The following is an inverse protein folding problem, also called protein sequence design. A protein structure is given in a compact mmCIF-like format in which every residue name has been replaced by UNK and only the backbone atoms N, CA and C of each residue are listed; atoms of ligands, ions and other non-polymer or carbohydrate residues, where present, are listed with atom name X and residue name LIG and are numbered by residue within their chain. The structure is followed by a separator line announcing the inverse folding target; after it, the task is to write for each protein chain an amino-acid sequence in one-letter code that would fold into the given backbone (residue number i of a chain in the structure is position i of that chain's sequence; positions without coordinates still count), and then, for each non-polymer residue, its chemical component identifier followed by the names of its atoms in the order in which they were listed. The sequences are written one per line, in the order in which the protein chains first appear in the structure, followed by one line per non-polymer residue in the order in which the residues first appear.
data_IF_448518525545
#
_entry.id   IF_448518525545
#
_cell.length_a   1.000
_cell.length_b   1.000
_cell.length_c   1.000
_cell.angle_alpha   90.00
_cell.angle_beta   90.00
_cell.angle_gamma   90.00
#
_symmetry.space_group_name_H-M   'P 1'
#
loop_
_entity.id
_entity.type
_entity.pdbx_description
1 polymer ?
#
# COMPACT_ATOMS: atom_id res chain seq x y z
N UNK A 1 18.57 -7.87 -28.07
CA UNK A 1 17.53 -7.53 -27.50
C UNK A 1 16.53 -8.73 -26.40
N UNK A 2 15.48 -9.29 -27.49
CA UNK A 2 14.72 -10.02 -26.75
C UNK A 2 15.23 -10.91 -25.67
N UNK A 3 16.05 -11.43 -26.37
CA UNK A 3 16.69 -12.67 -25.60
C UNK A 3 17.45 -11.87 -23.84
N UNK A 4 18.36 -10.86 -24.71
CA UNK A 4 18.80 -10.42 -23.49
C UNK A 4 18.05 -9.96 -22.40
N UNK A 5 16.73 -8.89 -22.80
CA UNK A 5 15.73 -9.26 -21.71
C UNK A 5 14.76 -9.97 -21.11
N UNK A 6 14.94 -11.11 -21.85
CA UNK A 6 14.53 -12.42 -21.21
C UNK A 6 15.61 -13.04 -20.04
N UNK A 7 16.64 -13.22 -20.38
CA UNK A 7 17.70 -13.72 -19.71
C UNK A 7 18.03 -12.54 -18.46
N UNK A 8 17.87 -11.27 -18.23
CA UNK A 8 17.86 -10.25 -17.38
C UNK A 8 16.29 -10.36 -16.48
N UNK A 9 15.65 -10.77 -16.99
CA UNK A 9 14.58 -11.07 -16.35
C UNK A 9 14.14 -12.45 -15.54
N UNK A 10 15.14 -13.38 -16.31
CA UNK A 10 14.95 -14.72 -15.59
C UNK A 10 15.92 -14.39 -14.48
N UNK A 11 16.94 -13.46 -14.40
CA UNK A 11 18.25 -13.34 -13.13
C UNK A 11 17.33 -12.89 -12.40
N UNK A 12 16.63 -11.61 -12.44
CA UNK A 12 15.50 -11.18 -11.37
C UNK A 12 14.66 -11.97 -10.44
N UNK A 13 14.09 -13.20 -11.55
CA UNK A 13 13.45 -13.84 -10.91
C UNK A 13 14.33 -14.89 -10.25
N UNK A 14 15.28 -15.06 -10.31
CA UNK A 14 16.38 -16.11 -9.25
C UNK A 14 17.04 -15.17 -8.38
N UNK A 15 16.98 -14.48 -8.66
CA UNK A 15 17.63 -12.85 -7.42
C UNK A 15 16.73 -13.01 -5.99
N UNK A 16 14.83 -12.70 -6.77
CA UNK A 16 13.94 -12.71 -6.07
C UNK A 16 13.97 -14.00 -5.44
N UNK A 17 14.10 -15.05 -5.88
CA UNK A 17 13.80 -16.32 -5.44
C UNK A 17 14.69 -16.79 -4.44
N UNK A 18 16.10 -16.56 -4.99
CA UNK A 18 17.25 -16.76 -3.70
C UNK A 18 16.79 -15.39 -2.26
N UNK A 19 16.60 -14.32 -2.16
CA UNK A 19 15.93 -13.64 -1.17
C UNK A 19 15.45 -14.09 -0.61
N UNK A 20 14.06 -14.67 -1.01
CA UNK A 20 12.79 -15.15 -0.36
C UNK A 20 13.21 -16.05 0.49
N UNK A 21 13.99 -17.34 -0.32
CA UNK A 21 14.41 -18.32 0.36
C UNK A 21 15.10 -18.28 1.62
N UNK A 22 16.13 -17.79 1.42
CA UNK A 22 16.80 -17.11 2.33
C UNK A 22 16.11 -16.14 3.54
N UNK A 23 15.18 -15.21 3.29
CA UNK A 23 14.25 -14.40 4.12
C UNK A 23 13.33 -15.72 5.31
N UNK A 24 13.17 -16.71 4.22
CA UNK A 24 12.05 -17.81 5.13
C UNK A 24 12.99 -18.69 6.08
N UNK A 25 14.44 -19.27 5.33
CA UNK A 25 15.26 -19.77 6.10
C UNK A 25 15.46 -19.09 7.68
N UNK A 26 15.71 -17.74 7.39
CA UNK A 26 16.23 -16.95 8.78
C UNK A 26 14.44 -16.86 9.39
N UNK A 27 13.86 -16.17 8.67
CA UNK A 27 12.51 -16.46 9.53
C UNK A 27 11.99 -17.90 10.75
N UNK A 28 12.43 -18.82 9.24
CA UNK A 28 11.91 -20.49 10.38
C UNK A 28 12.69 -20.86 11.68
N UNK A 29 14.01 -20.46 11.16
CA UNK A 29 14.93 -20.98 12.31
C UNK A 29 14.50 -19.27 13.75
N UNK A 30 14.20 -18.34 13.43
CA UNK A 30 13.68 -17.27 14.32
C UNK A 30 12.64 -17.55 15.22
N UNK A 31 11.81 -17.97 14.11
CA UNK A 31 10.51 -17.53 14.46
C UNK A 31 9.54 -19.14 14.89
N UNK A 32 10.53 -20.35 14.06
CA UNK A 32 9.83 -21.16 14.11
C UNK A 32 9.16 -21.62 12.99
N UNK A 33 8.60 -23.04 11.85
CA UNK A 33 8.54 -23.52 10.30
C UNK A 33 6.74 -22.69 10.21
N UNK A 34 5.93 -22.57 11.32
CA UNK A 34 4.39 -22.82 10.80
C UNK A 34 5.03 -20.90 10.94
N UNK A 35 5.11 -20.24 11.44
CA UNK A 35 5.14 -18.74 11.48
C UNK A 35 6.02 -18.15 10.20
N UNK A 36 6.92 -18.65 9.86
CA UNK A 36 7.38 -18.28 8.90
C UNK A 36 6.39 -18.76 7.44
N UNK A 37 6.32 -20.16 7.56
CA UNK A 37 5.10 -20.38 5.94
C UNK A 37 4.26 -19.80 6.37
N UNK A 38 3.63 -19.16 7.14
CA UNK A 38 1.96 -17.76 7.14
C UNK A 38 2.86 -16.69 6.85
N UNK A 39 4.28 -16.35 7.29
CA UNK A 39 4.22 -14.77 6.72
C UNK A 39 4.87 -14.88 5.24
N UNK A 40 5.52 -16.16 4.46
CA UNK A 40 5.35 -16.33 3.16
C UNK A 40 4.17 -15.98 2.56
N UNK A 41 2.73 -16.80 2.78
CA UNK A 41 1.92 -16.44 2.55
C UNK A 41 1.23 -15.27 2.56
N UNK A 42 1.77 -13.92 3.57
CA UNK A 42 1.33 -13.13 3.18
C UNK A 42 2.47 -11.99 2.44
N UNK A 43 3.48 -12.86 1.80
CA UNK A 43 4.58 -12.16 1.27
C UNK A 43 3.85 -12.25 -0.77
N UNK A 44 3.15 -14.15 -0.98
CA UNK A 44 3.05 -13.82 -1.72
C UNK A 44 2.31 -12.89 -2.58
N UNK A 45 1.24 -12.27 -2.20
CA UNK A 45 0.41 -11.00 -3.36
C UNK A 45 1.79 -10.29 -3.12
N UNK A 46 2.48 -9.65 -2.71
CA UNK A 46 3.42 -8.11 -3.01
C UNK A 46 4.52 -9.38 -4.10
N UNK A 47 5.10 -10.56 -3.85
CA UNK A 47 5.69 -11.10 -4.70
C UNK A 47 5.42 -11.39 -6.29
N UNK A 48 3.84 -11.48 -6.22
CA UNK A 48 2.94 -11.42 -7.75
C UNK A 48 3.03 -9.67 -7.99
N UNK A 49 2.99 -8.73 -6.83
CA UNK A 49 3.09 -7.16 -7.94
C UNK A 49 4.52 -7.34 -8.08
N UNK A 50 5.46 -7.66 -7.76
CA UNK A 50 6.74 -7.53 -7.69
C UNK A 50 7.42 -8.17 -8.81
N UNK A 51 6.60 -9.21 -9.23
CA UNK A 51 6.86 -10.25 -10.80
C UNK A 51 6.13 -8.88 -11.62
N UNK A 52 4.80 -8.84 -11.78
CA UNK A 52 4.27 -7.95 -12.89
C UNK A 52 5.02 -6.93 -12.92
N UNK A 53 5.61 -5.75 -11.68
CA UNK A 53 6.07 -4.76 -11.84
C UNK A 53 7.72 -4.86 -13.04
N UNK A 54 8.41 -6.25 -12.60
CA UNK A 54 9.55 -6.56 -13.24
C UNK A 54 9.49 -7.30 -14.65
N UNK A 55 8.19 -7.60 -14.76
CA UNK A 55 7.47 -8.28 -16.23
C UNK A 55 7.65 -7.07 -16.96
N UNK A 56 7.22 -6.18 -15.74
CA UNK A 56 7.14 -4.42 -16.95
C UNK A 56 7.97 -4.31 -18.31
N UNK A 57 9.26 -4.41 -17.90
CA UNK A 57 10.37 -4.15 -19.18
C UNK A 57 9.81 -4.98 -20.04
N UNK A 58 9.47 -6.45 -20.10
CA UNK A 58 8.92 -6.91 -20.91
C UNK A 58 7.99 -7.13 -22.03
N UNK A 59 7.04 -6.44 -21.45
CA UNK A 59 5.68 -5.90 -21.75
C UNK A 59 5.46 -4.58 -22.58
N UNK A 60 7.14 -3.49 -22.15
CA UNK A 60 7.40 -2.42 -22.99
C UNK A 60 7.77 -3.20 -24.29
N UNK A 61 8.83 -4.03 -24.37
CA UNK A 61 10.03 -4.59 -25.57
C UNK A 61 8.66 -4.96 -27.00
N UNK A 62 7.70 -5.49 -26.09
CA UNK A 62 6.49 -6.81 -27.22
C UNK A 62 5.58 -5.20 -27.40
N UNK A 63 5.30 -4.41 -26.48
CA UNK A 63 3.67 -3.81 -26.60
C UNK A 63 4.09 -2.56 -27.20
N UNK A 64 5.23 -1.92 -27.30
CA UNK A 64 5.51 -0.82 -27.62
C UNK A 64 4.75 0.52 -26.46
N UNK A 65 5.13 1.75 -26.99
CA UNK A 65 4.16 3.21 -26.46
C UNK A 65 2.57 2.73 -25.85
N UNK A 66 1.92 1.90 -26.74
CA UNK A 66 0.40 2.26 -27.01
C UNK A 66 0.05 1.47 -25.10
N UNK A 67 1.03 0.17 -24.76
CA UNK A 67 0.92 -0.61 -23.42
C UNK A 67 1.17 0.47 -22.73
N UNK A 68 2.38 1.39 -22.64
CA UNK A 68 2.65 1.94 -21.12
C UNK A 68 1.48 3.36 -21.64
N UNK A 69 1.13 3.88 -22.34
CA UNK A 69 0.21 5.01 -22.37
C UNK A 69 -1.53 4.44 -21.56
N UNK A 70 -1.78 3.36 -22.17
CA UNK A 70 -2.65 2.32 -21.30
C UNK A 70 -2.39 2.38 -19.93
N UNK A 71 -1.63 2.02 -19.83
CA UNK A 71 -1.05 1.81 -18.23
C UNK A 71 -0.96 3.25 -17.35
N UNK A 72 -0.32 4.37 -17.68
CA UNK A 72 -0.42 5.51 -17.21
C UNK A 72 -1.56 5.95 -16.90
N UNK A 73 -2.57 6.03 -17.99
CA UNK A 73 -4.17 6.41 -17.76
C UNK A 73 -4.70 5.27 -17.16
N UNK A 74 -4.44 4.14 -17.13
CA UNK A 74 -5.52 3.60 -16.19
C UNK A 74 -5.15 3.80 -14.92
N UNK A 75 -3.66 3.64 -14.70
CA UNK A 75 -3.65 4.19 -13.04
C UNK A 75 -3.76 5.78 -12.78
N UNK A 76 -3.21 6.67 -13.17
CA UNK A 76 -4.11 8.14 -13.35
C UNK A 76 -5.59 8.20 -12.95
N UNK A 77 -6.68 7.70 -13.67
CA UNK A 77 -8.08 7.61 -13.75
C UNK A 77 -8.10 6.40 -12.58
N UNK A 78 -7.94 5.59 -12.46
CA UNK A 78 -7.97 4.40 -11.17
C UNK A 78 -7.67 5.21 -10.11
N UNK A 79 -6.55 5.75 -9.29
CA UNK A 79 -6.13 6.67 -8.54
C UNK A 79 -6.76 7.92 -8.47
N UNK A 80 -7.10 8.54 -9.11
CA UNK A 80 -8.46 9.24 -9.70
C UNK A 80 -9.78 8.99 -8.78
N UNK A 81 -10.12 8.12 -9.74
CA UNK A 81 -11.67 7.81 -9.09
C UNK A 81 -11.36 7.22 -7.81
N UNK A 82 -10.90 6.46 -7.04
CA UNK A 82 -10.40 6.19 -6.16
C UNK A 82 -10.39 7.41 -4.46
N UNK A 83 -9.46 8.57 -4.86
CA UNK A 83 -9.23 9.45 -4.09
C UNK A 83 -10.61 10.45 -3.80
N UNK A 84 -11.32 10.43 -5.49
CA UNK A 84 -12.56 11.39 -5.37
C UNK A 84 -13.93 10.50 -4.62
N UNK A 85 -13.81 9.34 -4.60
CA UNK A 85 -15.06 8.16 -4.21
C UNK A 85 -14.63 8.57 -2.61
N UNK A 86 -13.54 8.84 -2.04
CA UNK A 86 -12.69 9.24 -0.45
C UNK A 86 -14.41 9.37 0.60
N UNK A 87 -14.51 10.48 0.00
CA UNK A 87 -15.33 11.47 0.66
C UNK A 87 -16.83 10.65 1.00
N UNK A 88 -17.47 10.23 -0.49
CA UNK A 88 -18.60 9.47 0.15
C UNK A 88 -18.06 7.88 0.59
N UNK A 89 -17.16 7.77 0.41
CA UNK A 89 -16.70 6.24 1.53
C UNK A 89 -16.75 6.51 3.06
N UNK A 90 -16.47 7.67 3.31
CA UNK A 90 -16.19 8.26 4.14
C UNK A 90 -17.44 8.69 4.87
N UNK A 91 -18.56 9.39 4.32
CA UNK A 91 -20.13 9.58 4.76
C UNK A 91 -20.40 8.25 5.00
N UNK A 92 -20.71 6.96 4.20
CA UNK A 92 -20.59 6.02 4.48
C UNK A 92 -20.49 5.61 6.05
N UNK A 93 -19.15 5.44 6.08
CA UNK A 93 -19.21 4.88 7.34
C UNK A 93 -19.84 6.11 8.61
N UNK A 94 -20.62 6.55 8.40
CA UNK A 94 -21.64 7.84 9.74
C UNK A 94 -20.92 9.06 10.22
N UNK A 95 -21.26 9.21 11.62
CA UNK A 95 -21.15 10.48 12.00
C UNK A 95 -19.46 10.19 12.56
N UNK A 96 -19.08 11.06 13.02
CA UNK A 96 -17.63 10.98 13.50
C UNK A 96 -17.67 10.99 14.74
N UNK A 97 -16.83 9.38 15.80
CA UNK A 97 -17.08 9.40 17.21
C UNK A 97 -15.76 10.11 17.35
N UNK A 98 -14.56 9.47 16.75
CA UNK A 98 -13.36 9.93 17.71
C UNK A 98 -12.33 10.40 16.40
N UNK A 99 -11.54 11.24 16.36
CA UNK A 99 -10.78 11.68 15.84
C UNK A 99 -9.09 11.38 16.36
N UNK A 100 -8.76 10.36 16.11
CA UNK A 100 -7.50 9.89 16.77
C UNK A 100 -6.18 10.38 16.31
N UNK A 101 -6.23 11.37 14.92
CA UNK A 101 -5.52 12.01 14.91
C UNK A 101 -4.58 10.91 13.45
N UNK A 102 -3.23 11.49 13.02
CA UNK A 102 -2.53 10.75 12.30
C UNK A 102 -1.42 10.34 13.15
N UNK A 103 -1.69 8.75 12.51
CA UNK A 103 -0.52 7.72 13.03
C UNK A 103 0.59 7.87 13.02
N UNK A 104 1.16 7.38 13.24
CA UNK A 104 3.42 7.02 12.98
C UNK A 104 3.23 6.78 11.65
N UNK A 105 2.44 5.58 10.53
CA UNK A 105 2.36 5.11 9.50
C UNK A 105 1.97 6.85 8.39
N UNK A 106 0.76 7.12 9.00
CA UNK A 106 0.74 8.62 7.91
C UNK A 106 1.56 9.41 8.16
N UNK A 107 2.49 9.89 9.49
CA UNK A 107 3.77 10.67 9.06
C UNK A 107 4.94 10.15 8.37
N UNK A 108 5.27 9.21 8.12
CA UNK A 108 5.91 8.10 7.59
C UNK A 108 5.88 8.53 5.95
N UNK A 109 4.26 8.11 5.41
CA UNK A 109 3.68 8.56 4.22
C UNK A 109 4.06 9.82 3.81
N UNK A 110 3.69 10.56 4.65
CA UNK A 110 3.60 12.28 4.37
C UNK A 110 5.34 12.33 3.76
N UNK A 111 6.43 11.72 4.71
CA UNK A 111 7.70 12.18 4.30
C UNK A 111 7.90 11.74 2.71
N UNK A 112 7.56 10.54 3.36
CA UNK A 112 7.68 9.29 2.08
C UNK A 112 7.22 10.64 0.57
N UNK A 113 6.26 10.48 0.81
CA UNK A 113 5.29 11.31 -0.17
C UNK A 113 6.29 13.16 -0.82
N UNK A 114 6.57 13.63 0.71
CA UNK A 114 7.46 14.92 -0.01
C UNK A 114 8.80 14.44 -0.33
N UNK A 115 9.17 13.15 -0.57
CA UNK A 115 10.24 12.51 -0.94
C UNK A 115 10.55 12.60 -2.29
N UNK A 116 8.81 12.00 -2.42
CA UNK A 116 8.73 11.67 -4.07
C UNK A 116 8.19 12.94 -5.09
N UNK A 117 7.31 14.25 -3.88
CA UNK A 117 7.60 15.09 -4.97
C UNK A 117 8.93 15.59 -5.70
N UNK A 118 10.13 15.09 -5.05
CA UNK A 118 11.41 15.90 -5.54
C UNK A 118 11.80 14.86 -6.29
N UNK A 119 11.67 13.49 -6.23
CA UNK A 119 11.48 12.32 -7.59
C UNK A 119 10.78 12.85 -9.16
N UNK A 120 9.34 13.44 -8.53
CA UNK A 120 8.86 13.83 -9.79
C UNK A 120 9.17 15.54 -10.41
N UNK A 121 9.59 15.72 -10.01
CA UNK A 121 10.58 17.14 -10.33
C UNK A 121 11.72 17.06 -11.01
N UNK A 122 12.63 15.66 -10.53
CA UNK A 122 13.62 15.73 -11.26
C UNK A 122 13.60 14.99 -12.21
N UNK A 123 12.33 14.12 -12.41
CA UNK A 123 11.74 13.46 -13.93
C UNK A 123 11.23 14.15 -14.78
N UNK A 124 10.78 15.32 -14.14
CA UNK A 124 10.09 16.44 -15.31
C UNK A 124 10.73 17.21 -15.14
N UNK A 125 12.05 17.66 -14.73
CA UNK A 125 13.13 18.45 -15.69
C UNK A 125 13.93 18.06 -16.19
N UNK A 126 13.96 16.39 -16.69
CA UNK A 126 14.97 15.64 -16.75
C UNK A 126 13.87 15.50 -18.77
N UNK A 127 12.62 14.88 -18.37
CA UNK A 127 11.80 14.73 -19.61
C UNK A 127 11.47 16.40 -20.34
N UNK A 128 11.98 17.67 -19.97
CA UNK A 128 11.29 18.93 -20.50
C UNK A 128 13.13 19.12 -21.32
N UNK A 129 14.07 19.10 -20.33
CA UNK A 129 15.24 20.06 -21.00
C UNK A 129 16.06 18.49 -21.90
N UNK A 130 15.61 17.38 -21.86
CA UNK A 130 16.06 16.21 -22.81
C UNK A 130 15.25 15.87 -24.11
N UNK A 131 14.79 16.60 -24.90
CA UNK A 131 14.15 16.04 -25.99
C UNK A 131 15.35 15.66 -27.30
N UNK A 132 16.25 15.88 -26.88
CA UNK A 132 17.33 15.60 -28.23
C UNK A 132 17.58 14.65 -28.43
N UNK A 133 16.51 13.44 -28.61
CA UNK A 133 16.70 12.01 -28.61
C UNK A 133 15.42 11.11 -29.51
N UNK A 134 14.26 12.05 -29.94
CA UNK A 134 12.88 11.60 -30.08
C UNK A 134 12.84 11.89 -31.29
N UNK A 135 13.20 10.54 -32.62
CA UNK A 135 12.54 11.12 -33.86
C UNK A 135 11.49 11.16 -34.62
N UNK A 136 10.64 10.66 -33.41
CA UNK A 136 9.38 11.02 -33.61
C UNK A 136 8.23 11.66 -32.93
N UNK A 137 7.70 12.73 -33.53
CA UNK A 137 7.33 14.21 -33.03
C UNK A 137 6.24 13.79 -32.72
N UNK A 138 5.19 12.92 -32.83
CA UNK A 138 3.90 12.48 -32.96
C UNK A 138 4.00 11.36 -31.16
N UNK A 139 4.82 11.01 -30.98
CA UNK A 139 5.13 10.24 -29.58
C UNK A 139 5.11 11.27 -28.71
N UNK A 140 5.86 12.00 -28.83
CA UNK A 140 6.65 13.29 -27.82
C UNK A 140 5.14 13.94 -27.33
N UNK A 141 4.07 14.58 -27.70
CA UNK A 141 3.23 15.09 -27.37
C UNK A 141 2.31 14.18 -26.28
N UNK A 142 1.95 13.41 -26.65
CA UNK A 142 1.44 12.54 -25.45
C UNK A 142 1.87 11.95 -24.21
N UNK A 143 3.30 11.14 -24.86
CA UNK A 143 3.61 10.23 -23.68
C UNK A 143 4.62 11.18 -22.48
N UNK A 144 5.16 12.30 -23.24
CA UNK A 144 6.05 13.09 -21.97
C UNK A 144 4.25 13.23 -20.90
N UNK A 145 3.78 14.31 -21.14
CA UNK A 145 2.83 14.52 -20.34
C UNK A 145 2.35 13.54 -19.26
N UNK A 146 2.28 12.35 -19.99
CA UNK A 146 1.28 11.14 -19.12
C UNK A 146 2.13 10.57 -18.31
N UNK A 147 3.70 10.66 -18.83
CA UNK A 147 4.77 9.98 -17.40
C UNK A 147 4.41 10.61 -16.25
N UNK A 148 4.62 12.05 -16.84
CA UNK A 148 4.66 13.68 -15.57
C UNK A 148 3.75 13.31 -15.03
N UNK A 149 2.49 13.28 -15.61
CA UNK A 149 1.23 13.05 -14.55
C UNK A 149 0.97 11.96 -13.99
N UNK A 150 1.30 10.36 -14.43
CA UNK A 150 1.79 9.40 -13.56
C UNK A 150 2.78 9.35 -12.36
N UNK A 151 4.05 10.42 -12.11
CA UNK A 151 4.75 10.74 -11.16
C UNK A 151 4.57 11.45 -9.88
N UNK A 152 3.44 12.99 -11.02
CA UNK A 152 2.69 13.72 -10.02
C UNK A 152 1.68 12.85 -9.10
N UNK A 153 0.89 11.87 -9.97
CA UNK A 153 -0.58 11.11 -9.38
C UNK A 153 0.29 10.44 -7.72
N UNK A 154 1.46 9.08 -8.32
CA UNK A 154 1.91 8.91 -7.16
C UNK A 154 2.19 9.82 -5.98
N UNK A 155 3.09 10.71 -5.98
CA UNK A 155 3.44 11.68 -5.08
C UNK A 155 1.91 12.27 -4.24
N UNK A 156 1.33 12.95 -5.03
CA UNK A 156 -0.46 13.41 -4.32
C UNK A 156 -0.82 12.10 -4.09
N UNK A 157 -1.06 10.74 -4.52
CA UNK A 157 -1.49 9.59 -4.01
C UNK A 157 -0.88 9.62 -2.13
N UNK A 158 0.46 9.55 -2.44
CA UNK A 158 0.99 8.75 -1.08
C UNK A 158 0.96 10.12 -0.27
N UNK A 159 1.08 11.65 -0.54
CA UNK A 159 1.32 12.64 0.49
C UNK A 159 -0.25 12.72 0.71
N UNK A 160 -1.83 12.02 0.54
CA UNK A 160 -3.10 12.28 0.67
C UNK A 160 -3.08 11.30 2.15
N UNK A 161 -2.48 10.09 1.42
CA UNK A 161 -2.79 9.26 2.33
C UNK A 161 -1.85 9.11 3.84
N UNK A 162 -1.07 10.57 3.58
CA UNK A 162 0.04 10.84 4.65
C UNK A 162 -0.90 11.90 5.67
N UNK A 163 -1.63 12.71 5.08
CA UNK A 163 -2.35 13.82 5.03
C UNK A 163 -3.71 13.11 5.83
N UNK A 164 -4.04 11.71 5.32
CA UNK A 164 -5.69 11.19 6.20
C UNK A 164 -5.20 10.91 7.92
N UNK A 165 -6.45 10.90 8.58
CA UNK A 165 -6.31 10.47 9.99
C UNK A 165 -6.70 9.38 10.08
N UNK A 166 -6.85 8.86 11.47
CA UNK A 166 -7.84 7.31 12.00
C UNK A 166 -8.67 8.38 12.88
N UNK A 167 -10.08 7.79 12.13
CA UNK A 167 -11.13 8.21 12.47
C UNK A 167 -12.02 6.74 12.56
N UNK A 168 -12.44 6.76 14.03
CA UNK A 168 -13.84 5.80 14.42
C UNK A 168 -15.00 7.01 14.06
N UNK A 169 -15.55 6.01 13.56
CA UNK A 169 -16.88 6.49 12.89
C UNK A 169 -18.15 5.34 13.44
N UNK A 170 -19.68 5.62 13.26
CA UNK A 170 -20.31 5.24 14.06
C UNK A 170 -20.84 3.68 13.08
N UNK A 171 -20.16 3.40 12.06
CA UNK A 171 -20.27 1.86 11.02
C UNK A 171 -18.93 1.57 11.08
N UNK A 172 -17.74 1.95 11.48
CA UNK A 172 -16.60 1.90 11.39
C UNK A 172 -15.19 2.53 11.82
N UNK A 173 -14.22 1.81 11.43
CA UNK A 173 -13.13 2.77 11.55
C UNK A 173 -12.58 3.23 9.83
N UNK A 174 -12.00 4.51 9.73
CA UNK A 174 -11.61 4.91 8.47
C UNK A 174 -9.82 5.63 8.73
N UNK A 175 -9.34 4.57 7.98
CA UNK A 175 -7.73 4.67 8.24
C UNK A 175 -6.86 4.40 6.66
N UNK A 176 -6.35 5.41 6.64
CA UNK A 176 -5.51 5.31 4.94
C UNK A 176 -6.43 4.96 3.96
N UNK A 177 -7.26 5.73 3.95
CA UNK A 177 -8.56 5.82 2.82
C UNK A 177 -8.96 4.14 2.62
N UNK A 178 -8.72 3.54 3.30
CA UNK A 178 -10.29 2.42 3.55
C UNK A 178 -11.00 2.80 4.94
N UNK A 179 -11.95 1.83 4.34
CA UNK A 179 -13.26 2.48 5.21
C UNK A 179 -13.80 0.54 6.24
N UNK A 180 -13.47 0.37 7.12
CA UNK A 180 -13.44 -0.95 7.46
C UNK A 180 -15.15 -1.07 8.29
N UNK A 181 -15.76 -1.75 7.76
CA UNK A 181 -17.14 -1.32 8.89
C UNK A 181 -16.85 -2.26 10.31
N UNK A 182 -17.73 -2.01 11.08
CA UNK A 182 -17.43 -2.92 12.45
C UNK A 182 -17.72 -4.54 12.29
N UNK A 183 -18.68 -4.82 11.53
CA UNK A 183 -19.30 -6.26 11.24
C UNK A 183 -18.51 -6.83 11.01
N UNK A 184 -17.29 -5.99 10.08
CA UNK A 184 -16.06 -6.98 9.75
C UNK A 184 -14.81 -7.13 10.14
N UNK A 185 -15.13 -6.36 11.79
CA UNK A 185 -13.69 -6.76 12.77
C UNK A 185 -14.05 -8.17 13.34
N UNK A 186 -13.78 -8.87 14.18
CA UNK A 186 -13.87 -10.14 14.60
C UNK A 186 -13.32 -9.98 16.32
N UNK A 187 -12.29 -9.03 16.37
CA UNK A 187 -11.56 -8.78 17.95
C UNK A 187 -10.83 -7.41 17.52
N UNK A 188 -10.17 -6.87 18.67
CA UNK A 188 -8.80 -6.00 18.88
C UNK A 188 -8.05 -6.36 20.33
N UNK A 189 -6.98 -6.08 20.24
CA UNK A 189 -6.19 -6.36 21.32
C UNK A 189 -5.49 -4.89 20.75
N UNK A 190 -4.64 -4.71 22.48
CA UNK A 190 -3.39 -3.82 22.50
C UNK A 190 -2.21 -4.21 22.77
N UNK A 191 -1.09 -4.18 22.10
CA UNK A 191 -0.03 -4.93 21.71
C UNK A 191 0.47 -4.92 23.60
N UNK A 192 1.37 -5.87 24.07
CA UNK A 192 2.23 -6.00 25.65
C UNK A 192 3.20 -4.82 25.51
N UNK A 193 4.44 -5.30 24.61
CA UNK A 193 5.38 -4.85 24.26
C UNK A 193 5.35 -3.09 23.34
N UNK A 194 4.08 -3.07 22.94
CA UNK A 194 4.04 -1.32 22.42
C UNK A 194 2.70 -0.94 22.72
N UNK A 195 2.54 -0.38 24.08
CA UNK A 195 1.09 -0.08 24.50
C UNK A 195 0.20 0.80 23.73
N UNK A 196 0.62 0.70 22.76
CA UNK A 196 0.56 1.93 21.88
C UNK A 196 -0.04 1.80 20.89
N UNK A 197 0.48 0.42 20.43
CA UNK A 197 -0.07 -0.89 19.37
C UNK A 197 -1.69 -1.23 19.01
N UNK A 198 -2.59 -0.59 18.57
CA UNK A 198 -4.55 -1.86 18.30
C UNK A 198 -3.88 -2.70 17.17
N UNK A 199 -3.76 -4.36 17.51
CA UNK A 199 -3.96 -4.96 16.94
C UNK A 199 -5.34 -5.09 16.53
N UNK A 200 -5.93 -5.10 15.50
CA UNK A 200 -7.46 -5.43 14.75
C UNK A 200 -7.69 -6.63 13.77
N UNK A 201 -7.78 -7.61 14.31
CA UNK A 201 -8.10 -9.24 13.90
C UNK A 201 -9.65 -8.69 12.81
N UNK A 202 -9.63 -8.91 11.48
CA UNK A 202 -10.47 -8.57 10.32
C UNK A 202 -10.99 -9.63 9.32
N UNK A 203 -12.10 -9.91 9.18
CA UNK A 203 -12.89 -10.68 8.27
C UNK A 203 -12.03 -10.23 6.93
N UNK A 204 -11.10 -11.08 6.03
CA UNK A 204 -10.67 -10.41 4.86
C UNK A 204 -11.67 -10.08 3.84
N UNK A 205 -11.47 -9.40 2.69
CA UNK A 205 -12.58 -9.41 1.55
C UNK A 205 -12.09 -10.60 0.70
N UNK A 206 -11.04 -10.50 0.55
CA UNK A 206 -10.42 -11.85 -0.62
C UNK A 206 -9.43 -12.80 0.60
N UNK A 207 -9.08 -14.16 -0.05
CA UNK A 207 -8.61 -15.08 0.75
C UNK A 207 -6.95 -14.62 1.33
N UNK A 208 -5.97 -14.05 0.26
CA UNK A 208 -4.95 -13.27 0.44
C UNK A 208 -4.62 -11.82 1.23
N UNK A 209 -5.69 -11.31 1.51
CA UNK A 209 -5.23 -10.37 2.50
C UNK A 209 -5.24 -10.80 3.91
N UNK A 210 -4.25 -9.87 4.93
CA UNK A 210 -3.93 -9.91 6.31
C UNK A 210 -5.25 -9.72 6.44
N UNK A 211 -5.11 -11.14 7.65
CA UNK A 211 -6.17 -10.51 8.43
C UNK A 211 -5.91 -10.06 9.92
N UNK A 212 -4.62 -9.54 10.17
CA UNK A 212 -4.59 -8.65 10.68
C UNK A 212 -4.36 -7.49 10.08
N UNK A 213 -4.55 -6.26 11.50
CA UNK A 213 -3.92 -5.27 10.90
C UNK A 213 -3.76 -4.33 12.28
N UNK A 214 -2.43 -3.76 12.28
CA UNK A 214 -2.01 -2.92 13.25
C UNK A 214 -1.61 -1.62 13.07
N UNK A 215 -2.26 -0.39 14.23
CA UNK A 215 -2.08 0.57 14.15
C UNK A 215 -1.65 1.08 14.94
N UNK A 216 -0.43 1.55 15.11
CA UNK A 216 -0.02 2.40 16.72
C UNK A 216 -0.54 3.77 16.66
N UNK A 217 -1.03 3.76 17.24
CA UNK A 217 -2.15 5.12 17.87
C UNK A 217 -1.41 6.01 18.78
N UNK A 218 -1.65 7.77 18.72
CA UNK A 218 -0.90 8.29 19.65
C UNK A 218 -1.77 8.16 21.14
N UNK A 219 -1.01 7.94 21.99
CA UNK A 219 -0.95 7.86 23.51
C UNK A 219 -1.93 8.12 24.12
N UNK A 220 -2.72 9.45 23.83
CA UNK A 220 -3.54 10.47 24.81
C UNK A 220 -4.67 9.83 24.18
N UNK A 221 -4.92 9.22 22.98
CA UNK A 221 -6.23 8.97 22.55
C UNK A 221 -6.60 7.08 22.87
N UNK A 222 -5.29 6.56 23.22
CA UNK A 222 -5.75 5.04 23.30
C UNK A 222 -6.79 5.24 24.28
N UNK A 223 -6.63 6.03 25.55
CA UNK A 223 -7.94 4.84 26.46
C UNK A 223 -9.65 5.57 25.65
N UNK A 224 -9.75 6.45 25.23
CA UNK A 224 -10.56 7.26 24.31
C UNK A 224 -11.10 6.50 23.29
N UNK A 225 -10.28 5.71 22.54
CA UNK A 225 -10.71 4.44 21.39
C UNK A 225 -10.88 3.83 21.72
N UNK A 226 -10.28 2.97 23.02
CA UNK A 226 -10.84 1.51 24.11
C UNK A 226 -12.09 1.41 24.01
N UNK A 227 -12.56 2.71 24.81
CA UNK A 227 -14.04 2.70 25.36
C UNK A 227 -14.97 2.59 24.16
N UNK A 228 -14.76 3.41 22.80
CA UNK A 228 -15.37 3.36 21.94
C UNK A 228 -15.03 2.02 21.12
N UNK A 229 -14.24 1.26 21.04
CA UNK A 229 -14.07 0.02 20.71
C UNK A 229 -14.50 -1.25 21.18
N UNK A 230 -14.63 -1.22 22.38
CA UNK A 230 -15.57 -1.87 23.74
C UNK A 230 -16.69 -1.79 23.37
N UNK A 231 -17.49 -0.78 22.78
CA UNK A 231 -18.88 -0.66 23.02
C UNK A 231 -19.62 -1.73 21.01
N UNK A 232 -18.15 -1.72 20.14
CA UNK A 232 -18.65 -2.14 19.18
C UNK A 232 -17.92 -3.62 18.64
N UNK A 233 -17.02 -4.27 19.35
CA UNK A 233 -16.27 -5.13 19.14
C UNK A 233 -16.01 -6.13 20.09
N UNK A 234 -15.90 -7.27 20.36
CA UNK A 234 -14.89 -7.61 21.96
C UNK A 234 -13.73 -7.48 22.00
N UNK A 235 -13.50 -7.92 22.72
CA UNK A 235 -11.96 -7.62 23.24
C UNK A 235 -11.35 -9.29 23.00
N UNK A 236 -10.15 -9.19 22.50
CA UNK A 236 -9.49 -10.67 22.82
C UNK A 236 -8.10 -10.67 23.27
N UNK A 237 -7.14 -11.44 24.17
CA UNK A 237 -5.95 -10.94 24.71
C UNK A 237 -5.03 -11.35 23.96
N UNK A 238 -3.78 -10.93 23.83
CA UNK A 238 -2.89 -11.01 22.60
C UNK A 238 -2.50 -12.34 22.28
N UNK A 239 -2.33 -13.17 23.15
CA UNK A 239 -2.28 -14.63 23.14
C UNK A 239 -3.17 -15.45 22.03
N UNK A 240 -4.34 -14.56 22.61
CA UNK A 240 -5.84 -15.34 21.22
C UNK A 240 -5.51 -14.79 19.95
N UNK A 241 -4.79 -13.76 19.54
CA UNK A 241 -4.36 -13.15 18.32
C UNK A 241 -3.60 -13.91 17.27
N UNK A 242 -2.65 -14.93 18.11
CA UNK A 242 -2.06 -15.41 17.20
C UNK A 242 -2.75 -17.25 17.01
N UNK A 243 -4.01 -17.05 17.26
CA UNK A 243 -4.77 -18.52 17.15
C UNK A 243 -5.16 -18.15 15.72
N UNK A 244 -5.22 -19.28 14.67
CA UNK A 244 -6.07 -18.74 13.61
C UNK A 244 -7.98 -18.96 13.50
#
# INVERSE_FOLDING_TARGET
MIKELFMAFLGYIVVVSLALLGSYFLLANAVGKEAANRNMGYALPWILVGVAIAFTPFLITIGGQLVWSFFYISYIVSIGVWLFSWPVRKRKAGSLLLDAGRTWHNKMLLWIGLAEVVVALVITWIMVTSPAGISDTSNVVVYIPLKIAFWWTLAMLIISLGLNKLELRENGLCFMYNAIPWQRMKSYCWEVTHPNTLTIRVRPRVVFLPHTMSIRVPQEHRDAMDRVLQTHIPFSPPDTLALP
#
